data_IF_766276866032
#
_entry.id   IF_766276866032
#
_cell.length_a   1.000
_cell.length_b   1.000
_cell.length_c   1.000
_cell.angle_alpha   90.00
_cell.angle_beta   90.00
_cell.angle_gamma   90.00
#
_symmetry.space_group_name_H-M   'P 1'
#
loop_
_entity.id
_entity.type
_entity.pdbx_description
1 polymer ?
#
# COMPACT_ATOMS: atom_id res chain seq x y z
N UNK A 1 6.82 11.35 -10.95
CA UNK A 1 6.17 11.24 -10.26
C UNK A 1 4.97 11.11 -10.61
N UNK A 2 4.21 10.54 -9.55
CA UNK A 2 2.56 10.75 -10.21
C UNK A 2 2.20 11.81 -9.35
N UNK A 3 0.92 12.37 -10.95
CA UNK A 3 0.44 13.36 -10.30
C UNK A 3 -0.96 13.50 -9.80
N UNK A 4 -1.15 14.18 -8.31
CA UNK A 4 -2.25 13.75 -7.69
C UNK A 4 -1.78 12.83 -6.62
N UNK A 5 -0.86 11.78 -6.28
CA UNK A 5 -1.02 10.87 -5.25
C UNK A 5 -0.45 11.54 -4.10
N UNK A 6 0.09 12.92 -3.87
CA UNK A 6 0.05 13.54 -2.49
C UNK A 6 -1.83 13.49 -2.41
N UNK A 7 -2.26 14.18 -3.04
CA UNK A 7 -3.78 14.66 -2.76
C UNK A 7 -4.77 12.94 -2.38
N UNK A 8 -4.23 11.85 -3.12
CA UNK A 8 -5.29 10.98 -2.65
C UNK A 8 -4.49 10.19 -1.35
N UNK A 9 -3.34 10.57 -1.11
CA UNK A 9 -3.02 9.87 0.22
C UNK A 9 -3.50 10.53 1.48
N UNK A 10 -3.86 12.24 1.47
CA UNK A 10 -4.68 12.91 2.38
C UNK A 10 -6.20 12.43 2.33
N UNK A 11 -6.13 12.01 1.00
CA UNK A 11 -8.11 11.21 1.36
C UNK A 11 -8.18 10.25 1.41
N UNK A 12 -7.07 8.98 1.66
CA UNK A 12 -7.26 7.72 2.09
C UNK A 12 -7.19 7.75 3.67
N UNK A 13 -6.03 8.60 4.54
CA UNK A 13 -5.89 8.73 5.47
C UNK A 13 -6.78 9.21 6.43
N UNK A 14 -8.27 10.17 5.96
CA UNK A 14 -9.30 10.47 6.11
C UNK A 14 -10.38 9.38 6.03
N UNK A 15 -9.58 8.50 4.86
CA UNK A 15 -11.06 7.59 5.05
C UNK A 15 -10.67 6.56 6.12
N UNK A 16 -8.97 6.26 6.49
CA UNK A 16 -8.78 4.87 7.18
C UNK A 16 -9.07 5.21 9.09
N UNK A 17 -8.69 6.56 9.31
CA UNK A 17 -9.05 7.08 10.59
C UNK A 17 -10.18 6.64 11.03
N UNK A 18 -11.46 6.15 10.64
CA UNK A 18 -13.19 5.96 11.25
C UNK A 18 -13.05 4.38 11.27
N UNK A 19 -12.45 3.51 10.58
CA UNK A 19 -12.20 2.76 10.01
C UNK A 19 -11.39 1.76 11.62
N UNK A 20 -10.39 2.58 12.29
CA UNK A 20 -9.88 2.04 13.61
C UNK A 20 -10.17 2.68 14.45
N UNK A 21 -11.28 3.63 14.27
CA UNK A 21 -12.15 4.38 15.74
C UNK A 21 -10.85 5.66 15.75
N UNK A 22 -9.89 5.88 15.38
CA UNK A 22 -9.02 7.26 15.06
C UNK A 22 -9.88 8.47 14.96
N UNK A 23 -9.82 9.46 15.77
CA UNK A 23 -10.99 10.73 15.45
C UNK A 23 -9.43 11.90 15.84
N UNK A 24 -8.38 11.65 15.70
CA UNK A 24 -7.03 12.63 15.33
C UNK A 24 -5.40 11.90 15.57
N UNK A 25 -4.94 12.69 15.43
CA UNK A 25 -3.55 12.06 15.68
C UNK A 25 -2.68 12.94 14.14
N UNK A 26 -1.35 12.19 14.60
CA UNK A 26 -0.45 11.69 13.02
C UNK A 26 -0.42 10.90 12.94
N UNK A 27 -0.57 10.28 11.78
CA UNK A 27 -0.69 8.71 10.95
C UNK A 27 0.02 8.71 9.76
N UNK A 28 0.99 7.92 9.53
CA UNK A 28 1.60 7.60 8.33
C UNK A 28 0.31 6.39 7.10
N UNK A 29 0.73 6.92 6.04
CA UNK A 29 0.09 5.71 4.87
C UNK A 29 1.18 5.57 4.05
N UNK A 30 1.69 4.26 4.08
CA UNK A 30 2.95 3.93 3.38
C UNK A 30 2.75 2.79 2.14
N UNK A 31 3.24 3.49 0.84
CA UNK A 31 3.10 2.39 -0.38
C UNK A 31 4.42 2.29 -0.53
N UNK A 32 4.38 0.98 -0.75
CA UNK A 32 5.55 0.47 -1.29
C UNK A 32 5.27 -0.62 -2.33
N UNK A 33 5.81 -0.54 -3.62
CA UNK A 33 5.53 -0.45 -4.88
C UNK A 33 6.80 -0.89 -5.96
N UNK A 34 6.69 -2.28 -6.80
CA UNK A 34 8.21 -2.15 -6.86
C UNK A 34 8.04 -4.19 -8.00
N UNK A 35 8.50 -4.19 -8.70
CA UNK A 35 9.40 -5.19 -9.18
C UNK A 35 10.64 -6.39 -9.22
N UNK A 36 11.31 -7.46 -9.78
CA UNK A 36 12.10 -7.90 -8.99
C UNK A 36 12.09 -8.71 -10.23
N UNK A 37 13.18 -8.61 -11.08
CA UNK A 37 13.68 -9.76 -11.88
C UNK A 37 14.56 -10.70 -11.42
N UNK A 38 14.19 -11.74 -11.56
CA UNK A 38 15.05 -12.91 -10.80
C UNK A 38 15.34 -14.11 -11.96
N UNK A 39 16.79 -13.77 -12.81
CA UNK A 39 16.97 -15.04 -13.49
C UNK A 39 17.17 -16.33 -13.76
N UNK A 40 17.55 -16.84 -12.35
CA UNK A 40 17.17 -18.22 -12.20
C UNK A 40 15.71 -18.72 -13.03
N UNK A 41 14.42 -18.08 -12.24
CA UNK A 41 13.20 -18.29 -12.21
C UNK A 41 12.81 -17.81 -13.21
N UNK A 42 13.63 -16.69 -13.76
CA UNK A 42 12.25 -15.83 -15.44
C UNK A 42 10.90 -15.86 -14.70
N UNK A 43 10.33 -16.18 -13.54
CA UNK A 43 9.33 -15.39 -12.81
C UNK A 43 9.41 -13.86 -12.41
N UNK A 44 9.17 -12.85 -13.16
CA UNK A 44 9.08 -11.27 -12.30
C UNK A 44 7.94 -11.57 -11.05
N UNK A 45 8.87 -11.45 -10.34
CA UNK A 45 8.32 -11.14 -8.57
C UNK A 45 7.92 -9.33 -8.45
N UNK A 46 6.98 -8.89 -7.64
CA UNK A 46 6.35 -7.95 -7.38
C UNK A 46 5.90 -7.26 -6.05
N UNK A 47 5.53 -6.60 -5.78
CA UNK A 47 5.11 -5.94 -4.11
C UNK A 47 4.20 -5.11 -4.93
N UNK A 48 2.89 -4.95 -4.18
CA UNK A 48 2.11 -3.85 -4.11
C UNK A 48 1.81 -3.47 -3.16
N UNK A 49 1.84 -3.25 -2.01
CA UNK A 49 1.34 -3.34 -0.32
C UNK A 49 1.55 -2.17 -0.01
N UNK A 50 0.56 -1.75 0.92
CA UNK A 50 0.44 -0.84 1.82
C UNK A 50 0.13 -0.83 3.33
N UNK A 51 0.81 0.45 4.07
CA UNK A 51 1.37 -0.07 5.15
C UNK A 51 0.53 1.13 5.97
N UNK A 52 -0.49 0.84 7.17
CA UNK A 52 -0.98 1.99 8.09
C UNK A 52 0.13 2.13 9.45
N UNK A 53 0.21 3.12 9.83
CA UNK A 53 0.57 3.55 11.02
C UNK A 53 1.73 2.63 11.23
N UNK A 54 3.04 1.98 10.61
CA UNK A 54 3.61 1.12 10.85
C UNK A 54 3.00 -0.78 10.18
N UNK A 55 2.39 -0.90 10.27
CA UNK A 55 1.68 -2.13 10.80
C UNK A 55 1.08 -2.32 8.73
N UNK A 56 1.33 -3.81 8.59
CA UNK A 56 0.48 -4.31 7.34
C UNK A 56 -0.79 -3.80 7.29
N UNK A 57 -1.19 -3.29 5.95
CA UNK A 57 -2.64 -2.44 5.92
C UNK A 57 -3.34 -3.88 4.65
N UNK A 58 -3.02 -3.58 3.56
CA UNK A 58 -3.42 -4.44 2.40
C UNK A 58 -2.66 -4.30 1.39
N UNK A 59 -2.21 -5.70 1.12
CA UNK A 59 -1.33 -6.54 -0.14
C UNK A 59 -2.01 -6.99 -1.26
N UNK A 60 -1.54 -6.88 -2.41
CA UNK A 60 -2.21 -7.20 -3.58
C UNK A 60 -1.65 -8.47 -3.79
N UNK A 61 -1.96 -9.62 -3.59
CA UNK A 61 -0.93 -10.82 -4.29
C UNK A 61 -1.59 -11.11 -5.87
N UNK A 62 0.08 -10.94 -6.45
CA UNK A 62 0.00 -10.91 -7.57
C UNK A 62 -0.51 -12.25 -8.33
N UNK A 63 -0.30 -13.10 -7.45
CA UNK A 63 -0.52 -14.80 -8.08
C UNK A 63 -2.28 -15.35 -8.50
N UNK A 64 -2.97 -14.59 -7.39
CA UNK A 64 -4.03 -15.05 -7.48
C UNK A 64 -4.76 -13.83 -7.92
N UNK A 65 -4.17 -12.81 -7.93
CA UNK A 65 -4.77 -10.99 -8.56
C UNK A 65 -5.91 -10.65 -7.56
N UNK A 66 -5.37 -11.52 -6.21
CA UNK A 66 -6.78 -10.64 -4.94
C UNK A 66 -5.72 -9.79 -4.47
N UNK A 67 -6.82 -9.04 -3.43
CA UNK A 67 -6.45 -7.91 -2.09
C UNK A 67 -6.38 -8.84 -0.95
N UNK A 68 -5.36 -9.11 -0.08
CA UNK A 68 -5.39 -9.60 1.15
C UNK A 68 -5.06 -8.80 1.88
#
# INVERSE_FOLDING_TARGET
IFIGAEQTFKVSIENIKPRFNQTGGVHILQWMYGCEWVDETRVPKGKWQFAYDGEDFISFDLDTQTWI
#
